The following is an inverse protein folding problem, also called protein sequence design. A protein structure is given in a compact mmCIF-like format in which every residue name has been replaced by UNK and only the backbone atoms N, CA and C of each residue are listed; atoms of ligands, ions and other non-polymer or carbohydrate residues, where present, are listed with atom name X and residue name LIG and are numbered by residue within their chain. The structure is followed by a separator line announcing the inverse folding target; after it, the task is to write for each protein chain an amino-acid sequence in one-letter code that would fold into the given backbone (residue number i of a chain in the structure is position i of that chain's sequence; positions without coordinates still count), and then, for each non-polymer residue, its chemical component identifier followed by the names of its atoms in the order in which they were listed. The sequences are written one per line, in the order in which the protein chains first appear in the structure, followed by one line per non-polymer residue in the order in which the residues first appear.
data_IF_228912721879
#
_entry.id   IF_228912721879
#
_cell.length_a   1.000
_cell.length_b   1.000
_cell.length_c   1.000
_cell.angle_alpha   90.00
_cell.angle_beta   90.00
_cell.angle_gamma   90.00
#
_symmetry.space_group_name_H-M   'P 1'
#
loop_
_entity.id
_entity.type
_entity.pdbx_description
1 polymer ?
#
# COMPACT_ATOMS: atom_id res chain seq x y z
N UNK A 1 1.28 3.21 15.30
CA UNK A 1 -0.03 2.57 14.43
C UNK A 1 0.26 1.13 14.98
N UNK A 2 -0.86 0.25 15.11
CA UNK A 2 -0.93 -1.02 15.14
C UNK A 2 0.41 -1.72 14.06
N UNK A 3 0.37 -1.48 12.95
CA UNK A 3 0.92 -1.73 11.91
C UNK A 3 2.47 -2.03 12.39
N UNK A 4 3.28 -1.42 12.99
CA UNK A 4 4.48 -1.05 12.90
C UNK A 4 4.86 -2.04 13.98
N UNK A 5 3.84 -2.95 14.45
CA UNK A 5 4.80 -4.13 15.84
C UNK A 5 4.71 -5.00 15.04
N UNK A 6 4.05 -5.55 14.19
CA UNK A 6 4.05 -6.84 13.26
C UNK A 6 5.40 -7.15 12.18
N UNK A 7 6.08 -5.73 12.26
CA UNK A 7 7.47 -6.08 11.56
C UNK A 7 8.47 -6.05 12.46
N UNK A 8 8.45 -5.98 13.50
CA UNK A 8 9.90 -6.17 14.44
C UNK A 8 9.53 -7.46 15.04
N UNK A 9 11.45 -7.75 14.75
CA UNK A 9 11.70 -9.19 15.69
C UNK A 9 10.86 -9.46 16.83
N UNK A 10 10.89 -10.49 17.03
CA UNK A 10 10.04 -10.86 18.90
C UNK A 10 11.01 -10.02 20.09
N UNK A 11 12.52 -10.44 19.79
CA UNK A 11 13.47 -9.99 20.53
C UNK A 11 13.09 -8.54 20.84
N UNK A 12 13.26 -7.57 19.98
CA UNK A 12 12.87 -6.16 19.87
C UNK A 12 11.52 -5.65 20.24
N UNK A 13 10.57 -6.53 19.87
CA UNK A 13 9.18 -6.15 20.77
C UNK A 13 8.83 -6.60 22.41
N UNK A 14 9.68 -7.84 22.48
CA UNK A 14 9.95 -7.54 24.06
C UNK A 14 10.75 -6.95 24.89
N UNK A 15 11.49 -5.91 24.39
CA UNK A 15 12.38 -5.16 24.65
C UNK A 15 11.54 -3.75 24.98
N UNK A 16 10.68 -3.59 24.24
CA UNK A 16 9.64 -2.24 24.22
C UNK A 16 8.82 -2.87 24.75
N UNK A 17 8.14 -3.81 25.05
CA UNK A 17 7.01 -4.00 25.75
C UNK A 17 7.19 -5.10 26.46
N UNK A 18 7.71 -5.09 27.99
CA UNK A 18 8.20 -6.69 28.63
C UNK A 18 6.89 -7.37 29.41
N UNK A 19 6.13 -6.76 29.36
CA UNK A 19 4.55 -7.28 29.94
C UNK A 19 3.48 -7.20 28.51
N UNK A 20 4.01 -7.64 27.52
CA UNK A 20 2.91 -8.27 26.62
C UNK A 20 2.72 -9.45 26.48
N UNK A 21 1.78 -9.97 26.34
CA UNK A 21 1.53 -10.99 25.46
C UNK A 21 1.64 -11.61 24.33
N UNK A 22 2.50 -12.36 24.39
CA UNK A 22 3.13 -13.11 22.93
C UNK A 22 2.63 -14.50 22.57
N UNK A 23 1.78 -14.63 21.54
CA UNK A 23 0.85 -15.32 21.15
C UNK A 23 1.82 -15.98 19.49
N UNK A 24 1.82 -17.26 19.34
CA UNK A 24 2.47 -17.88 17.95
C UNK A 24 1.28 -16.76 16.83
N UNK A 25 1.90 -17.19 15.80
CA UNK A 25 1.01 -16.77 14.78
C UNK A 25 0.23 -17.85 14.30
N UNK A 26 -1.34 -17.53 13.79
CA UNK A 26 -2.05 -19.05 13.36
C UNK A 26 -2.26 -19.13 12.12
N UNK A 27 -1.08 -19.57 11.00
CA UNK A 27 -0.61 -19.00 9.87
C UNK A 27 -1.95 -19.65 9.37
N UNK A 28 -2.04 -21.13 9.31
CA UNK A 28 -3.37 -21.63 8.57
C UNK A 28 -4.50 -20.73 8.64
N UNK A 29 -4.88 -20.30 9.65
CA UNK A 29 -6.18 -19.38 9.88
C UNK A 29 -5.76 -18.19 9.31
N UNK A 30 -4.46 -17.59 9.01
CA UNK A 30 -4.37 -16.36 8.70
C UNK A 30 -4.61 -16.94 6.99
N UNK A 31 -4.17 -17.79 6.36
CA UNK A 31 -4.22 -18.15 5.28
C UNK A 31 -6.25 -18.38 4.71
N UNK A 32 -6.60 -19.08 5.42
CA UNK A 32 -8.18 -19.25 5.54
C UNK A 32 -8.78 -18.15 4.82
N UNK A 33 -8.46 -16.82 5.76
CA UNK A 33 -9.50 -15.61 5.70
C UNK A 33 -8.82 -14.45 4.25
N UNK A 34 -7.59 -15.09 4.23
CA UNK A 34 -6.83 -14.28 3.03
C UNK A 34 -7.52 -14.77 1.78
N UNK A 35 -7.38 -16.25 1.64
CA UNK A 35 -8.76 -17.18 0.49
C UNK A 35 -9.66 -16.39 0.06
N UNK A 36 -10.34 -16.26 1.87
CA UNK A 36 -11.91 -15.67 1.72
C UNK A 36 -12.02 -14.41 1.24
N UNK A 37 -11.05 -13.37 1.16
CA UNK A 37 -11.20 -12.00 1.04
C UNK A 37 -10.64 -12.15 -0.27
N UNK A 38 -9.71 -12.79 -0.56
CA UNK A 38 -9.49 -12.99 -2.33
C UNK A 38 -10.79 -13.44 -3.63
N UNK A 39 -11.83 -14.18 -2.40
CA UNK A 39 -12.93 -15.20 -3.23
C UNK A 39 -14.16 -13.96 -3.15
N UNK A 40 -14.13 -12.92 -2.35
CA UNK A 40 -14.55 -11.94 -2.13
C UNK A 40 -14.68 -10.53 -3.56
N UNK A 41 -12.81 -10.19 -3.53
CA UNK A 41 -12.18 -9.47 -4.70
C UNK A 41 -12.90 -10.16 -5.81
N UNK A 42 -12.80 -11.20 -6.35
CA UNK A 42 -13.26 -11.86 -7.74
C UNK A 42 -14.48 -11.90 -7.78
N UNK A 43 -15.62 -11.41 -6.66
CA UNK A 43 -17.14 -10.90 -7.57
C UNK A 43 -16.52 -9.61 -8.32
N UNK A 44 -15.94 -8.64 -8.17
CA UNK A 44 -15.56 -7.56 -8.32
C UNK A 44 -14.98 -7.47 -9.96
N UNK A 45 -13.59 -8.26 -9.91
CA UNK A 45 -12.84 -8.64 -10.95
C UNK A 45 -11.87 -10.04 -11.14
N UNK A 46 -11.71 -10.43 -12.07
CA UNK A 46 -11.31 -12.21 -11.91
C UNK A 46 -9.93 -11.63 -12.47
N UNK A 47 -9.47 -10.10 -12.47
CA UNK A 47 -8.31 -10.34 -12.87
C UNK A 47 -7.29 -9.78 -11.12
N UNK A 48 -7.22 -10.83 -10.59
CA UNK A 48 -6.31 -9.88 -9.01
C UNK A 48 -4.68 -11.20 -9.47
N UNK A 49 -3.61 -9.94 -8.61
CA UNK A 49 -2.39 -10.42 -8.51
C UNK A 49 -2.19 -9.99 -7.13
N UNK A 50 -2.04 -11.75 -6.01
CA UNK A 50 -1.80 -11.73 -4.86
C UNK A 50 -0.19 -11.01 -4.72
N UNK A 51 0.17 -10.18 -4.11
CA UNK A 51 1.32 -9.53 -3.43
C UNK A 51 1.67 -10.39 -2.33
N UNK A 52 0.56 -10.82 -1.47
CA UNK A 52 1.48 -11.49 -0.62
C UNK A 52 -0.36 -12.08 0.04
N UNK A 53 -0.10 -12.34 1.50
CA UNK A 53 -0.81 -13.22 2.30
C UNK A 53 -2.64 -11.99 2.40
N UNK A 54 -2.14 -10.80 2.63
CA UNK A 54 -2.30 -9.47 3.06
C UNK A 54 -2.66 -8.42 1.94
N UNK A 55 -1.96 -8.92 1.10
CA UNK A 55 -2.26 -7.38 -0.45
C UNK A 55 -1.96 -8.25 -1.49
N UNK A 56 -3.53 -7.36 -2.09
CA UNK A 56 -3.56 -8.05 -3.79
C UNK A 56 -3.28 -6.62 -4.56
N UNK A 57 -3.21 -6.77 -6.15
CA UNK A 57 -3.78 -5.83 -6.80
C UNK A 57 -5.01 -6.01 -7.99
N UNK A 58 -6.01 -5.27 -8.16
CA UNK A 58 -6.84 -5.86 -8.53
C UNK A 58 -7.13 -4.55 -9.75
N UNK A 59 -7.15 -5.65 -10.93
CA UNK A 59 -7.27 -4.56 -12.32
C UNK A 59 -8.67 -4.48 -12.75
N UNK A 60 -9.13 -3.36 -12.58
CA UNK A 60 -10.56 -2.54 -12.35
C UNK A 60 -11.00 -1.77 -13.48
N UNK A 61 -10.09 -1.82 -14.72
CA UNK A 61 -10.34 -0.52 -15.55
C UNK A 61 -11.81 -1.02 -16.75
N UNK A 62 -12.14 -0.08 -16.29
CA UNK A 62 -13.71 0.33 -16.94
C UNK A 62 -14.77 -0.42 -16.70
N UNK A 63 -14.88 -0.60 -14.81
CA UNK A 63 -15.55 -0.61 -13.90
C UNK A 63 -15.57 0.22 -13.14
N UNK A 64 -14.98 1.60 -13.66
CA UNK A 64 -15.71 2.89 -12.80
C UNK A 64 -17.29 3.24 -13.62
N UNK A 65 -17.23 2.54 -14.91
CA UNK A 65 -18.27 2.82 -15.33
C UNK A 65 -19.89 1.98 -14.76
N UNK A 66 -19.66 1.07 -14.06
CA UNK A 66 -20.86 0.57 -13.84
C UNK A 66 -20.72 1.05 -12.15
N UNK A 67 -19.91 1.82 -11.43
CA UNK A 67 -20.13 2.55 -9.85
C UNK A 67 -19.77 3.90 -10.44
N UNK A 68 -20.20 4.61 -9.57
CA UNK A 68 -20.43 6.43 -9.79
C UNK A 68 -18.95 6.87 -9.72
N UNK A 69 -17.85 6.04 -10.13
CA UNK A 69 -16.86 6.18 -10.14
C UNK A 69 -15.51 5.74 -9.46
N UNK A 70 -14.43 5.75 -9.59
CA UNK A 70 -13.10 4.82 -8.93
C UNK A 70 -13.49 4.93 -7.31
N UNK A 71 -13.47 6.14 -6.77
CA UNK A 71 -14.01 5.88 -5.47
C UNK A 71 -15.25 5.27 -5.01
N UNK A 72 -16.23 4.80 -5.53
CA UNK A 72 -17.40 4.50 -5.51
C UNK A 72 -16.96 2.73 -5.45
N UNK A 73 -16.19 2.60 -6.82
CA UNK A 73 -15.76 1.39 -6.31
C UNK A 73 -15.35 0.83 -5.46
N UNK A 74 -13.94 1.27 -5.34
CA UNK A 74 -12.73 1.46 -4.22
C UNK A 74 -13.80 0.97 -2.84
N UNK A 75 -15.19 1.68 -2.11
CA UNK A 75 -16.09 2.03 -1.19
C UNK A 75 -16.22 0.45 -1.15
N UNK A 76 -17.33 0.15 -2.32
CA UNK A 76 -17.90 -0.87 -2.71
C UNK A 76 -16.70 -2.08 -2.12
N UNK A 77 -16.02 -2.48 -2.85
CA UNK A 77 -14.79 -3.69 -2.23
C UNK A 77 -14.65 -3.45 -1.07
N UNK A 78 -14.66 -2.12 -0.41
CA UNK A 78 -14.39 -1.99 1.54
C UNK A 78 -15.44 -2.31 2.27
N UNK A 79 -16.30 -2.19 1.54
CA UNK A 79 -18.04 -2.49 2.48
C UNK A 79 -18.24 -4.24 2.10
N UNK A 80 -18.16 -4.58 1.01
CA UNK A 80 -18.25 -6.33 0.58
C UNK A 80 -17.11 -7.02 1.83
N UNK A 81 -16.25 -6.80 1.71
CA UNK A 81 -15.68 -7.17 2.81
C UNK A 81 -15.28 -7.14 3.96
N UNK A 82 -15.88 -5.97 4.05
CA UNK A 82 -16.04 -5.30 5.86
C UNK A 82 -17.46 -6.72 6.04
N UNK A 83 -18.76 -6.71 5.67
CA UNK A 83 -19.91 -7.75 5.64
C UNK A 83 -19.66 -8.74 5.76
N UNK A 84 -18.70 -9.15 4.76
CA UNK A 84 -18.59 -10.35 4.64
C UNK A 84 -17.47 -11.37 5.75
N UNK A 85 -16.81 -10.35 6.37
CA UNK A 85 -15.44 -10.91 7.27
C UNK A 85 -15.55 -10.59 8.41
N UNK A 86 -15.81 -9.00 8.47
CA UNK A 86 -16.05 -8.09 9.51
C UNK A 86 -14.40 -7.50 9.70
N UNK A 87 -14.18 -7.80 8.74
CA UNK A 87 -12.35 -7.66 8.23
C UNK A 87 -12.38 -5.32 7.85
N UNK A 88 -11.46 -4.88 8.28
CA UNK A 88 -11.62 -3.50 7.69
C UNK A 88 -9.78 -3.83 6.60
N UNK A 89 -9.94 -3.23 5.70
CA UNK A 89 -9.27 -3.09 4.93
C UNK A 89 -8.27 -1.60 4.05
N UNK A 90 -7.45 -1.18 3.28
CA UNK A 90 -7.25 0.01 3.05
C UNK A 90 -7.30 0.02 1.51
N UNK A 91 -7.45 0.59 1.00
CA UNK A 91 -7.87 0.85 -0.38
C UNK A 91 -7.18 1.41 -1.39
N UNK A 92 -6.27 1.60 -2.22
CA UNK A 92 -5.75 2.81 -2.98
C UNK A 92 -5.96 2.41 -4.64
N UNK A 93 -6.97 3.12 -5.61
CA UNK A 93 -6.79 3.09 -6.86
C UNK A 93 -5.91 4.24 -7.45
N UNK A 94 -5.05 3.92 -8.67
CA UNK A 94 -4.54 4.30 -9.05
C UNK A 94 -4.10 3.94 -10.71
N UNK A 95 -3.91 4.90 -11.85
CA UNK A 95 -3.33 4.23 -12.76
C UNK A 95 -2.75 3.19 -13.15
N UNK A 96 -1.84 2.83 -11.91
CA UNK A 96 -0.59 1.71 -12.32
C UNK A 96 -0.67 1.02 -10.80
N UNK A 97 0.10 -0.01 -10.27
CA UNK A 97 -0.01 -0.71 -9.63
C UNK A 97 1.18 -0.14 -8.37
N UNK A 98 2.11 0.42 -8.80
CA UNK A 98 3.08 1.50 -7.73
C UNK A 98 2.33 2.26 -7.22
N UNK A 99 1.17 3.31 -7.71
CA UNK A 99 0.95 4.43 -7.06
C UNK A 99 -0.31 3.85 -6.45
N UNK A 100 -1.21 2.62 -6.99
CA UNK A 100 -2.26 1.62 -5.96
C UNK A 100 -1.56 1.75 -5.06
N UNK A 101 -0.21 1.05 -5.17
CA UNK A 101 0.24 0.44 -3.51
C UNK A 101 0.37 1.48 -2.76
N UNK A 102 1.11 2.91 -3.03
CA UNK A 102 1.34 4.24 -2.31
C UNK A 102 -0.22 4.24 -1.92
N UNK A 103 -0.51 4.74 -2.86
CA UNK A 103 -2.29 5.18 -2.41
C UNK A 103 -3.11 3.98 -1.04
N UNK A 104 -2.74 3.44 -1.35
CA UNK A 104 -3.35 2.36 -0.15
C UNK A 104 -2.71 2.21 1.07
N UNK A 105 -0.97 3.21 0.96
CA UNK A 105 -0.54 3.12 2.84
C UNK A 105 -1.22 5.04 3.08
N UNK A 106 -1.28 5.47 2.41
CA UNK A 106 -1.60 6.96 2.46
C UNK A 106 -2.11 7.49 3.50
N UNK A 107 -3.12 6.86 3.70
CA UNK A 107 -4.30 6.54 4.62
C UNK A 107 -4.98 5.46 5.68
N UNK A 108 -3.89 5.01 5.96
CA UNK A 108 -4.04 3.93 7.03
C UNK A 108 -4.51 4.21 8.26
N UNK A 109 -5.03 3.42 8.92
CA UNK A 109 -5.97 2.27 8.36
C UNK A 109 -7.02 3.23 8.25
N UNK A 110 -8.06 2.12 7.86
CA UNK A 110 -9.40 2.27 6.78
C UNK A 110 -9.28 2.84 5.93
N UNK A 111 -8.29 3.24 4.85
CA UNK A 111 -8.05 4.58 4.31
C UNK A 111 -8.86 3.72 2.64
N UNK A 112 -8.92 4.79 1.74
CA UNK A 112 -9.45 4.94 0.94
C UNK A 112 -8.89 6.00 0.20
N UNK A 113 -8.10 6.10 -0.77
CA UNK A 113 -7.01 6.69 -1.39
C UNK A 113 -7.33 6.54 -3.24
N UNK A 114 -7.39 7.55 -3.85
CA UNK A 114 -7.76 7.69 -5.30
C UNK A 114 -6.63 8.75 -5.98
N UNK A 115 -6.11 8.03 -6.58
CA UNK A 115 -4.90 9.00 -7.93
C UNK A 115 -5.67 8.99 -8.65
N UNK A 116 -5.90 10.44 -9.65
CA UNK A 116 -6.79 10.59 -10.89
C UNK A 116 -5.60 10.20 -12.02
N UNK A 117 -5.65 9.72 -13.29
CA UNK A 117 -4.94 10.09 -14.16
C UNK A 117 -4.60 11.44 -14.78
N UNK A 118 -3.29 11.76 -14.27
CA UNK A 118 -3.04 13.22 -14.80
C UNK A 118 -2.73 14.25 -13.75
N UNK A 119 -2.89 13.42 -12.75
CA UNK A 119 -2.54 14.20 -11.68
C UNK A 119 -1.50 13.67 -10.59
N UNK A 120 -1.12 12.89 -11.05
CA UNK A 120 0.07 11.97 -9.95
C UNK A 120 1.00 13.02 -9.81
N UNK A 121 1.67 13.32 -11.19
CA UNK A 121 2.62 14.28 -9.87
C UNK A 121 2.01 15.34 -8.72
N UNK A 122 1.16 15.55 -9.01
CA UNK A 122 0.77 16.79 -8.29
C UNK A 122 0.14 16.26 -6.80
N UNK A 123 -0.31 15.29 -6.73
CA UNK A 123 -0.78 13.83 -5.55
C UNK A 123 0.66 13.59 -4.80
N UNK A 124 1.73 13.27 -5.62
CA UNK A 124 2.98 12.83 -5.04
C UNK A 124 3.48 14.11 -4.69
N UNK A 125 3.79 15.13 -5.51
CA UNK A 125 5.10 16.45 -5.17
C UNK A 125 4.93 16.64 -3.54
N UNK A 126 4.10 16.51 -2.70
CA UNK A 126 4.18 16.99 -1.23
C UNK A 126 5.04 15.28 -0.28
N UNK A 127 4.68 14.60 -0.66
CA UNK A 127 4.74 13.40 -0.51
C UNK A 127 6.02 13.04 0.37
N UNK A 128 6.72 13.04 1.66
CA UNK A 128 7.61 12.19 1.43
C UNK A 128 8.62 11.22 1.27
N UNK A 129 10.12 11.31 0.79
CA UNK A 129 10.65 10.32 -0.05
C UNK A 129 10.56 8.44 0.16
N UNK A 130 10.85 8.63 1.90
CA UNK A 130 10.42 7.59 2.24
C UNK A 130 9.16 6.65 1.96
N UNK A 131 7.89 7.34 1.29
CA UNK A 131 7.04 6.59 0.58
C UNK A 131 7.19 5.96 -0.16
N UNK A 132 8.12 6.30 -0.90
CA UNK A 132 8.27 5.59 -2.67
C UNK A 132 8.58 4.28 -2.10
N UNK A 133 7.64 3.07 -2.73
CA UNK A 133 7.86 1.63 -2.62
C UNK A 133 9.36 0.92 -3.18
N UNK A 134 10.27 0.64 -1.64
CA UNK A 134 11.66 0.33 -1.94
C UNK A 134 12.13 1.04 -1.29
N UNK A 135 11.56 2.27 -1.00
CA UNK A 135 12.98 3.31 -0.51
C UNK A 135 12.60 2.89 1.35
N UNK A 136 13.67 1.79 1.92
CA UNK A 136 13.80 1.70 2.82
C UNK A 136 14.76 3.03 4.08
N UNK A 137 14.91 2.60 5.36
CA UNK A 137 16.00 3.70 6.03
C UNK A 137 17.39 3.72 5.45
N UNK A 138 18.07 2.83 4.99
CA UNK A 138 19.40 3.26 4.26
C UNK A 138 19.06 4.04 3.16
N UNK A 139 18.56 4.07 2.08
CA UNK A 139 18.04 4.67 0.85
C UNK A 139 17.57 6.06 1.46
N UNK A 140 16.45 6.11 2.17
CA UNK A 140 15.95 7.47 2.71
C UNK A 140 17.09 8.36 2.96
N UNK A 141 18.22 7.88 4.17
CA UNK A 141 19.39 8.79 4.38
C UNK A 141 20.02 9.02 3.07
N UNK A 142 20.20 8.28 2.30
CA UNK A 142 21.48 8.72 1.19
C UNK A 142 20.47 9.65 0.43
N UNK A 143 19.15 9.55 -0.10
CA UNK A 143 18.49 10.29 -0.66
C UNK A 143 18.52 11.74 -0.10
N UNK A 144 17.72 11.93 1.27
CA UNK A 144 18.06 12.93 2.09
C UNK A 144 19.32 13.93 2.08
N UNK A 145 20.56 13.38 2.31
CA UNK A 145 21.70 13.77 2.30
C UNK A 145 21.92 14.44 0.93
N UNK A 146 21.02 14.08 -0.25
CA UNK A 146 21.27 14.19 -1.07
C UNK A 146 20.68 15.50 -2.13
N UNK A 147 20.09 16.26 -0.44
CA UNK A 147 18.72 17.22 -0.91
C UNK A 147 17.33 16.33 -1.18
N UNK A 148 16.86 15.47 -0.86
CA UNK A 148 15.82 14.70 -1.81
C UNK A 148 14.58 14.36 -0.35
N UNK A 149 13.98 15.32 0.12
CA UNK A 149 13.23 15.14 1.01
C UNK A 149 11.78 14.97 0.98
N UNK A 150 11.41 15.31 -0.75
CA UNK A 150 9.90 14.92 -0.98
C UNK A 150 9.97 14.50 -2.55
N UNK A 151 9.15 13.87 -2.83
CA UNK A 151 8.76 13.38 -3.90
C UNK A 151 9.35 14.83 -5.34
N UNK A 152 8.62 15.85 -4.92
CA UNK A 152 8.74 17.19 -5.74
C UNK A 152 9.79 16.93 -5.91
N UNK A 153 11.23 16.64 -5.57
CA UNK A 153 12.67 17.59 -5.20
C UNK A 153 12.87 16.42 -6.67
N UNK A 154 12.91 15.00 -6.72
CA UNK A 154 13.09 13.74 -7.77
C UNK A 154 12.09 14.49 -9.08
N UNK A 155 10.71 14.78 -8.69
CA UNK A 155 9.89 15.65 -10.29
C UNK A 155 10.52 16.55 -11.06
N UNK A 156 11.94 17.44 -9.98
CA UNK A 156 11.87 18.33 -10.80
C UNK A 156 13.77 18.04 -11.36
N UNK A 157 14.13 16.55 -11.66
CA UNK A 157 15.05 16.39 -12.00
C UNK A 157 14.89 16.79 -13.63
N UNK A 158 15.79 17.00 -14.41
CA UNK A 158 15.68 16.41 -15.71
C UNK A 158 15.59 15.50 -16.13
N UNK A 159 15.37 15.00 -17.11
CA UNK A 159 14.66 13.61 -17.31
C UNK A 159 16.06 12.44 -17.78
N UNK A 160 16.94 13.36 -18.49
CA UNK A 160 18.08 13.16 -18.16
C UNK A 160 19.28 12.38 -17.21
N UNK A 161 19.09 13.21 -16.10
CA UNK A 161 19.49 12.81 -14.67
C UNK A 161 18.94 11.43 -14.50
N UNK A 162 19.08 10.57 -15.27
CA UNK A 162 19.30 8.84 -15.09
C UNK A 162 20.92 8.61 -14.12
N UNK A 163 21.70 9.39 -13.56
CA UNK A 163 22.53 9.36 -13.04
C UNK A 163 22.50 9.34 -11.70
N UNK A 164 21.16 8.50 -11.02
CA UNK A 164 21.46 7.63 -9.65
C UNK A 164 21.49 6.35 -9.89
N UNK A 165 22.74 5.53 -9.55
CA UNK A 165 23.29 4.44 -9.35
C UNK A 165 22.49 3.82 -8.67
N UNK A 166 21.56 3.39 -9.27
CA UNK A 166 20.42 2.03 -8.13
C UNK A 166 21.77 0.85 -8.52
N UNK A 167 22.54 0.42 -7.60
CA UNK A 167 23.31 -0.44 -7.01
C UNK A 167 22.39 -1.28 -6.55
N UNK A 168 21.50 -2.11 -6.77
CA UNK A 168 21.02 -3.21 -6.52
C UNK A 168 22.08 -4.32 -5.99
N UNK A 169 21.88 -4.05 -4.39
CA UNK A 169 23.37 -5.18 -3.67
C UNK A 169 22.13 -5.73 -2.74
#
# INVERSE_FOLDING_TARGET
GLGDVYKRQISRAKKLCPDGIYVYPRMDRYKEVSNQIFSIMKEFTPYIEPLSIDEAFLEVSGMSTMYSGPKALGRAIKDRVFEKTGLIISAGLAPNKFLAKLASDLDKPDGLVVIPYGREKEVLAPLPIKRIWGVGPRTEKILKAGGFQLMRHIQSLPDESSLIPVSYA
#
